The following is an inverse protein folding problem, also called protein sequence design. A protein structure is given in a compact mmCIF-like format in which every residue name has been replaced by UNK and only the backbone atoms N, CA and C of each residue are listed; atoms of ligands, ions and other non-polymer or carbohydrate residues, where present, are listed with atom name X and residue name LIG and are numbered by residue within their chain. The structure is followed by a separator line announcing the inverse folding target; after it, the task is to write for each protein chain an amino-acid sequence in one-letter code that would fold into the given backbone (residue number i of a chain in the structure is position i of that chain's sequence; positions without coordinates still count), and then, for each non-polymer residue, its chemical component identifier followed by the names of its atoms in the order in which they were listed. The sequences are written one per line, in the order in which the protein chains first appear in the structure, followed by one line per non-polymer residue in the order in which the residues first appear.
data_IF_783641998416
#
_entry.id   IF_783641998416
#
_cell.length_a   1.000
_cell.length_b   1.000
_cell.length_c   1.000
_cell.angle_alpha   90.00
_cell.angle_beta   90.00
_cell.angle_gamma   90.00
#
_symmetry.space_group_name_H-M   'P 1'
#
loop_
_entity.id
_entity.type
_entity.pdbx_description
1 polymer ?
#
# COMPACT_ATOMS: atom_id res chain seq x y z
N UNK A 1 4.79 -35.17 -31.45
CA UNK A 1 5.86 -34.61 -31.17
C UNK A 1 5.41 -33.50 -30.18
N UNK A 2 5.59 -33.26 -28.84
CA UNK A 2 4.90 -32.38 -28.34
C UNK A 2 5.55 -31.39 -28.49
N UNK A 3 4.28 -29.90 -29.16
CA UNK A 3 5.18 -28.67 -29.10
C UNK A 3 5.00 -27.61 -27.65
N UNK A 4 5.52 -28.05 -26.60
CA UNK A 4 5.70 -27.62 -25.45
C UNK A 4 6.59 -26.87 -24.77
N UNK A 5 7.85 -26.00 -25.28
CA UNK A 5 8.96 -25.40 -24.99
C UNK A 5 10.02 -24.25 -25.34
N UNK A 6 8.85 -22.55 -25.61
CA UNK A 6 9.57 -21.94 -25.47
C UNK A 6 8.79 -20.83 -24.56
N UNK A 7 7.97 -20.80 -24.16
CA UNK A 7 6.86 -20.27 -23.00
C UNK A 7 7.29 -20.23 -21.40
N UNK A 8 7.42 -21.79 -21.33
CA UNK A 8 8.10 -22.76 -19.74
C UNK A 8 9.10 -21.96 -19.27
N UNK A 9 10.26 -21.94 -20.29
CA UNK A 9 11.65 -21.05 -19.86
C UNK A 9 11.63 -19.61 -19.72
N UNK A 10 10.54 -19.08 -21.15
CA UNK A 10 10.84 -17.51 -20.47
C UNK A 10 9.84 -17.22 -19.33
N UNK A 11 8.94 -17.81 -19.24
CA UNK A 11 8.23 -17.71 -17.78
C UNK A 11 8.94 -17.89 -16.21
N UNK A 12 9.81 -18.73 -16.29
CA UNK A 12 11.31 -19.49 -15.27
C UNK A 12 12.21 -18.33 -15.53
N UNK A 13 12.37 -17.51 -16.38
CA UNK A 13 13.78 -16.24 -16.26
C UNK A 13 13.15 -15.15 -16.04
N UNK A 14 11.91 -15.14 -15.98
CA UNK A 14 11.21 -13.91 -15.45
C UNK A 14 11.08 -14.13 -14.60
N UNK A 15 10.64 -14.66 -13.71
CA UNK A 15 10.43 -15.64 -11.69
C UNK A 15 12.00 -15.02 -11.55
N UNK A 16 12.72 -15.76 -12.25
CA UNK A 16 14.17 -15.28 -11.71
C UNK A 16 14.79 -13.77 -11.56
N UNK A 17 14.23 -13.23 -12.90
CA UNK A 17 14.64 -11.56 -12.50
C UNK A 17 13.73 -11.01 -11.78
N UNK A 18 12.53 -11.48 -11.82
CA UNK A 18 11.66 -10.60 -10.83
C UNK A 18 12.38 -11.03 -9.30
N UNK A 19 12.77 -12.30 -8.85
CA UNK A 19 12.73 -12.62 -7.62
C UNK A 19 14.41 -11.66 -7.19
N UNK A 20 15.00 -11.58 -7.95
CA UNK A 20 16.31 -10.57 -8.26
C UNK A 20 15.90 -9.47 -8.11
N UNK A 21 15.29 -8.49 -8.49
CA UNK A 21 14.48 -7.40 -8.73
C UNK A 21 14.41 -7.42 -7.03
N UNK A 22 12.87 -7.49 -6.42
CA UNK A 22 12.85 -8.75 -5.48
C UNK A 22 14.06 -7.95 -4.54
N UNK A 23 14.99 -9.02 -4.21
CA UNK A 23 16.23 -8.51 -3.48
C UNK A 23 17.11 -7.65 -3.17
N UNK A 24 17.62 -7.06 -5.03
CA UNK A 24 17.68 -5.97 -4.65
C UNK A 24 17.10 -4.56 -4.08
N UNK A 25 16.04 -4.02 -4.41
CA UNK A 25 14.72 -3.33 -3.79
C UNK A 25 14.92 -3.40 -2.57
N UNK A 26 14.99 -4.59 -1.92
CA UNK A 26 14.11 -5.01 -0.26
C UNK A 26 15.56 -4.65 0.55
N UNK A 27 17.21 -4.85 -0.23
CA UNK A 27 18.53 -4.33 0.12
C UNK A 27 18.55 -3.22 0.27
N UNK A 28 18.04 -2.04 -1.09
CA UNK A 28 18.07 -1.38 -1.15
C UNK A 28 17.26 -0.46 -0.05
N UNK A 29 16.19 -0.56 0.42
CA UNK A 29 15.14 -0.49 0.99
C UNK A 29 15.88 -0.53 2.96
N UNK A 30 16.32 -1.61 2.71
CA UNK A 30 17.24 -1.83 4.50
C UNK A 30 18.44 -0.70 4.82
N UNK A 31 18.84 -0.34 3.31
CA UNK A 31 20.88 0.31 3.47
C UNK A 31 19.79 2.25 3.82
N UNK A 32 18.94 2.53 2.90
CA UNK A 32 18.57 3.74 3.27
C UNK A 32 16.84 3.71 2.84
N UNK A 33 16.30 3.30 4.21
CA UNK A 33 14.58 3.64 4.28
C UNK A 33 14.07 4.98 3.98
N UNK A 34 15.04 5.48 4.53
CA UNK A 34 13.96 7.77 4.56
C UNK A 34 14.70 7.91 2.72
N UNK A 35 15.21 7.12 2.03
CA UNK A 35 15.79 8.00 0.91
C UNK A 35 14.97 7.81 -0.14
N UNK A 36 13.85 9.00 -0.78
CA UNK A 36 12.42 9.42 -1.32
C UNK A 36 13.01 8.85 -2.99
N UNK A 37 14.15 8.90 -3.27
CA UNK A 37 14.37 8.41 -4.85
C UNK A 37 14.90 7.34 -4.66
N UNK A 38 15.63 5.91 -3.75
CA UNK A 38 15.46 5.10 -3.56
C UNK A 38 14.24 4.49 -3.36
N UNK A 39 13.29 4.66 -2.29
CA UNK A 39 11.92 4.34 -2.64
C UNK A 39 10.88 4.34 -3.53
N UNK A 40 10.80 5.44 -4.53
CA UNK A 40 10.47 5.87 -5.83
C UNK A 40 10.63 4.62 -6.66
N UNK A 41 12.09 4.63 -6.87
CA UNK A 41 12.64 4.02 -7.67
C UNK A 41 12.40 2.42 -7.72
N UNK A 42 12.20 1.89 -6.41
CA UNK A 42 11.86 0.90 -5.67
C UNK A 42 9.94 0.42 -6.05
N UNK A 43 9.54 1.11 -6.16
CA UNK A 43 8.00 1.21 -6.29
C UNK A 43 7.79 1.45 -7.82
N UNK A 44 8.86 1.92 -8.58
CA UNK A 44 8.35 1.97 -9.89
C UNK A 44 9.12 0.70 -10.30
N UNK A 45 9.80 0.22 -9.74
CA UNK A 45 10.93 -1.29 -10.43
C UNK A 45 9.38 -2.90 -10.17
N UNK A 46 9.04 -2.70 -8.97
CA UNK A 46 8.23 -3.14 -8.91
C UNK A 46 6.57 -3.02 -9.37
N UNK A 47 6.36 -1.68 -9.58
CA UNK A 47 5.03 -1.56 -10.72
C UNK A 47 5.15 -2.10 -11.84
N UNK A 48 6.29 -2.45 -12.52
CA UNK A 48 6.80 -2.44 -13.79
C UNK A 48 6.49 -3.82 -13.76
N UNK A 49 7.14 -4.76 -12.93
CA UNK A 49 6.99 -6.11 -12.78
C UNK A 49 5.92 -6.87 -12.34
N UNK A 50 4.91 -5.74 -11.80
CA UNK A 50 3.40 -6.16 -11.32
C UNK A 50 2.70 -6.09 -12.59
N UNK A 51 2.71 -5.46 -13.18
CA UNK A 51 2.34 -5.37 -14.71
C UNK A 51 2.41 -5.92 -15.68
N UNK A 52 3.68 -6.71 -15.75
CA UNK A 52 4.40 -7.77 -16.36
C UNK A 52 3.07 -8.77 -15.95
N UNK A 53 3.39 -9.42 -14.69
CA UNK A 53 2.22 -10.11 -14.47
C UNK A 53 1.14 -9.92 -14.76
N UNK A 54 0.44 -9.09 -14.76
CA UNK A 54 -0.86 -9.23 -15.02
C UNK A 54 -0.84 -8.98 -16.82
N UNK A 55 -0.22 -8.99 -17.43
CA UNK A 55 -0.09 -9.21 -19.22
C UNK A 55 -0.30 -10.63 -18.86
N UNK A 56 1.09 -11.03 -18.20
CA UNK A 56 1.17 -12.90 -18.39
C UNK A 56 0.19 -13.81 -17.88
N UNK A 57 -0.61 -13.16 -17.09
CA UNK A 57 -1.51 -13.59 -16.17
C UNK A 57 -0.78 -15.09 -14.92
N UNK A 58 0.34 -13.94 -14.96
CA UNK A 58 0.94 -15.35 -13.83
C UNK A 58 1.69 -14.07 -12.51
N UNK A 59 2.06 -14.81 -11.41
CA UNK A 59 2.18 -14.06 -10.25
C UNK A 59 3.95 -14.63 -10.24
N UNK A 60 4.63 -14.07 -10.94
CA UNK A 60 6.52 -13.98 -11.04
C UNK A 60 7.18 -13.43 -9.95
N UNK A 61 6.11 -12.16 -9.64
CA UNK A 61 6.68 -10.79 -8.69
C UNK A 61 6.31 -11.11 -7.11
N UNK A 62 6.34 -11.08 -5.97
CA UNK A 62 5.90 -11.35 -4.82
C UNK A 62 6.37 -10.01 -3.99
N UNK A 63 4.82 -9.14 -3.63
CA UNK A 63 5.37 -7.82 -2.62
C UNK A 63 5.81 -7.85 -1.66
N UNK A 64 6.70 -7.06 -1.74
CA UNK A 64 7.71 -6.80 -0.70
C UNK A 64 7.84 -6.40 0.57
N UNK A 65 7.70 -6.72 1.33
CA UNK A 65 7.09 -6.86 3.18
C UNK A 65 7.62 -4.54 3.49
N UNK A 66 8.99 -4.46 2.92
CA UNK A 66 9.64 -3.04 3.04
C UNK A 66 8.94 -2.20 2.44
N UNK A 67 8.64 -2.27 0.94
CA UNK A 67 8.17 -1.81 0.11
C UNK A 67 6.82 -1.51 0.25
N UNK A 68 5.75 -2.14 0.55
CA UNK A 68 4.72 -1.60 0.87
C UNK A 68 4.59 -1.18 2.67
N UNK A 69 5.66 -1.50 3.43
CA UNK A 69 5.40 -0.64 4.67
C UNK A 69 6.02 0.89 4.68
N UNK A 70 7.42 1.13 3.87
CA UNK A 70 7.77 2.26 4.09
C UNK A 70 7.29 3.92 3.18
N UNK A 71 6.48 3.82 2.38
CA UNK A 71 5.65 4.65 1.60
C UNK A 71 4.45 5.08 2.68
N UNK A 72 4.20 4.25 3.47
CA UNK A 72 3.20 5.15 5.29
C UNK A 72 3.85 5.93 6.04
N UNK A 73 4.93 5.44 6.14
CA UNK A 73 5.97 6.96 6.68
C UNK A 73 6.49 7.56 5.74
N UNK A 74 6.81 7.71 4.61
CA UNK A 74 7.16 8.25 3.94
C UNK A 74 6.52 10.35 3.76
N UNK A 75 6.96 11.33 3.80
CA UNK A 75 6.37 12.16 3.32
C UNK A 75 5.97 12.43 1.86
N UNK A 76 5.23 11.49 1.45
CA UNK A 76 5.20 12.06 -0.37
C UNK A 76 4.00 10.83 -0.26
N UNK A 77 3.06 12.05 -0.79
CA UNK A 77 1.56 11.89 -1.31
C UNK A 77 1.42 11.30 -2.04
N UNK A 78 2.61 11.53 -3.46
CA UNK A 78 2.57 10.48 -4.80
C UNK A 78 3.37 9.06 -4.50
N UNK A 79 4.41 8.83 -3.73
CA UNK A 79 4.50 7.59 -3.11
C UNK A 79 3.72 7.01 -2.39
N UNK A 80 2.71 7.49 -1.52
CA UNK A 80 1.32 6.48 -1.55
C UNK A 80 0.24 6.41 -2.29
N UNK A 81 0.35 7.32 -2.89
CA UNK A 81 -0.54 6.83 -4.32
C UNK A 81 -0.16 5.67 -5.07
N UNK A 82 0.95 5.86 -5.46
CA UNK A 82 1.96 4.56 -6.19
C UNK A 82 1.77 3.22 -5.08
N UNK A 83 2.31 3.08 -4.29
CA UNK A 83 1.88 2.14 -3.20
C UNK A 83 0.80 1.62 -3.36
N UNK A 84 -0.71 2.37 -2.93
CA UNK A 84 -1.56 1.69 -3.38
C UNK A 84 -2.14 1.61 -4.43
N UNK A 85 -1.32 1.87 -6.08
CA UNK A 85 -1.53 1.13 -6.77
C UNK A 85 -1.02 0.23 -7.43
N UNK A 86 0.34 0.07 -6.99
CA UNK A 86 0.74 -1.09 -6.87
C UNK A 86 0.02 -2.64 -5.58
N UNK A 87 -0.88 -2.20 -4.36
CA UNK A 87 -1.59 -3.23 -4.04
C UNK A 87 -2.87 -3.19 -5.09
N UNK A 88 -3.49 -2.23 -5.40
CA UNK A 88 -4.50 -2.88 -6.46
C UNK A 88 -3.87 -3.75 -7.71
N UNK A 89 -3.09 -3.72 -7.82
CA UNK A 89 -2.39 -4.00 -8.97
C UNK A 89 -2.09 -5.78 -8.48
N UNK A 90 -1.53 -5.91 -7.65
CA UNK A 90 -1.39 -7.27 -6.86
C UNK A 90 -2.95 -8.12 -7.06
N UNK A 91 -3.65 -7.38 -6.03
CA UNK A 91 -5.18 -7.48 -6.12
C UNK A 91 -5.81 -8.07 -7.14
N UNK A 92 -6.06 -7.38 -8.44
CA UNK A 92 -5.94 -7.93 -10.12
C UNK A 92 -4.92 -9.09 -10.14
N UNK A 93 -4.39 -9.34 -9.92
CA UNK A 93 -3.07 -10.49 -10.59
C UNK A 93 -3.62 -11.64 -9.55
N UNK A 94 -3.97 -11.54 -8.43
CA UNK A 94 -4.46 -12.83 -7.70
C UNK A 94 -6.01 -13.17 -8.20
N UNK A 95 -6.36 -12.44 -8.29
CA UNK A 95 -7.90 -12.08 -8.48
C UNK A 95 -8.45 -12.98 -9.55
N UNK A 96 -7.23 -12.59 -10.89
CA UNK A 96 -7.25 -13.43 -11.87
C UNK A 96 -6.93 -14.72 -12.22
N UNK A 97 -5.46 -15.29 -11.06
CA UNK A 97 -5.35 -16.48 -10.70
C UNK A 97 -6.35 -17.35 -9.89
N UNK A 98 -7.03 -16.97 -9.27
CA UNK A 98 -7.94 -17.48 -8.56
C UNK A 98 -9.22 -18.24 -9.27
N UNK A 99 -9.74 -17.43 -10.73
CA UNK A 99 -10.69 -17.71 -11.16
C UNK A 99 -9.93 -18.33 -12.37
N UNK A 100 -8.75 -18.60 -13.11
CA UNK A 100 -8.30 -19.79 -13.69
C UNK A 100 -7.93 -20.83 -12.73
N UNK A 101 -7.66 -21.05 -11.46
CA UNK A 101 -7.89 -22.39 -10.83
C UNK A 101 -8.09 -22.70 -9.74
N UNK A 102 -9.55 -23.15 -10.40
CA UNK A 102 -10.77 -23.40 -9.89
C UNK A 102 -11.21 -24.58 -8.88
N UNK A 103 -9.61 -24.93 -8.34
CA UNK A 103 -9.59 -25.76 -7.35
C UNK A 103 -8.51 -26.12 -6.52
N UNK A 104 -7.44 -25.80 -6.57
CA UNK A 104 -6.51 -25.50 -5.63
C UNK A 104 -5.86 -24.42 -5.00
N UNK A 105 -6.25 -24.54 -3.48
CA UNK A 105 -5.69 -23.40 -2.38
C UNK A 105 -4.30 -23.60 -2.42
N UNK A 106 -4.01 -22.82 -3.58
CA UNK A 106 -2.73 -22.46 -3.50
C UNK A 106 -1.96 -21.74 -2.42
N UNK A 107 -1.69 -22.26 -0.97
CA UNK A 107 -1.06 -21.34 0.53
C UNK A 107 -0.41 -20.52 0.17
N UNK A 108 0.46 -19.96 -1.00
CA UNK A 108 1.24 -18.90 -1.30
C UNK A 108 -0.05 -17.79 -1.83
N UNK A 109 -0.48 -18.11 -2.68
CA UNK A 109 -1.41 -16.96 -3.33
C UNK A 109 -2.79 -16.42 -2.23
N UNK A 110 -2.90 -17.38 -0.97
CA UNK A 110 -3.57 -17.02 0.27
C UNK A 110 -2.68 -15.72 1.13
N UNK A 111 -1.76 -16.38 1.50
CA UNK A 111 -0.95 -15.24 2.35
C UNK A 111 -0.52 -14.11 1.91
N UNK A 112 -0.29 -14.32 0.20
CA UNK A 112 -0.22 -13.12 0.15
C UNK A 112 -1.13 -11.96 -0.38
N UNK A 113 -2.44 -12.41 -0.64
CA UNK A 113 -3.58 -12.26 -0.21
C UNK A 113 -4.30 -11.23 1.23
N UNK A 114 -4.05 -12.33 2.40
CA UNK A 114 -3.63 -11.89 3.50
C UNK A 114 -2.77 -10.64 3.70
N UNK A 115 -1.72 -10.85 3.31
CA UNK A 115 -1.03 -9.66 3.58
C UNK A 115 -1.27 -8.34 2.71
N UNK A 116 -1.73 -8.27 1.38
CA UNK A 116 -2.62 -7.51 1.01
C UNK A 116 -3.35 -6.73 1.32
N UNK A 117 -4.41 -7.74 2.40
CA UNK A 117 -5.52 -6.93 3.15
C UNK A 117 -5.28 -6.44 4.23
N UNK A 118 -4.06 -6.71 4.92
CA UNK A 118 -3.21 -6.36 6.20
C UNK A 118 -2.71 -4.75 6.21
N UNK A 119 -2.18 -5.12 4.76
CA UNK A 119 -1.84 -3.41 4.40
C UNK A 119 -2.79 -2.44 3.69
N UNK A 120 -3.92 -2.81 3.31
CA UNK A 120 -4.78 -2.42 3.13
C UNK A 120 -5.80 -1.48 4.42
N UNK A 121 -5.38 -2.41 5.53
CA UNK A 121 -6.21 -2.28 6.60
C UNK A 121 -5.04 -1.09 7.76
N UNK A 122 -3.59 -0.80 7.03
CA UNK A 122 -2.81 0.16 7.89
C UNK A 122 -3.20 1.01 7.54
N UNK A 123 -3.19 0.94 5.65
CA UNK A 123 -3.55 2.39 4.91
C UNK A 123 -5.20 3.09 5.72
N UNK A 124 -6.08 2.54 5.54
CA UNK A 124 -7.55 2.96 5.71
C UNK A 124 -7.81 3.40 7.33
N UNK A 125 -6.86 2.42 8.41
CA UNK A 125 -6.87 2.92 9.73
C UNK A 125 -5.92 4.47 10.34
N UNK A 126 -4.55 4.08 9.59
CA UNK A 126 -3.98 5.63 9.54
C UNK A 126 -4.65 6.96 8.91
N UNK A 127 -5.16 6.67 7.79
CA UNK A 127 -5.42 7.63 6.94
C UNK A 127 -6.72 8.25 7.02
N UNK A 128 -7.85 7.22 7.75
CA UNK A 128 -9.27 7.79 7.23
C UNK A 128 -9.59 7.42 8.65
N UNK A 129 -9.63 6.40 9.19
CA UNK A 129 -10.58 6.07 10.29
C UNK A 129 -10.19 6.35 11.46
N UNK A 130 -8.91 6.71 11.40
CA UNK A 130 -7.93 7.22 13.06
C UNK A 130 -7.88 6.21 13.68
N UNK A 131 -7.53 5.29 13.78
CA UNK A 131 -7.66 4.19 14.49
C UNK A 131 -6.09 2.90 14.77
N UNK A 132 -5.27 3.45 13.98
CA UNK A 132 -3.81 2.43 13.60
C UNK A 132 -3.51 1.91 14.80
N UNK A 133 -3.39 2.35 16.13
CA UNK A 133 -2.65 2.10 17.39
C UNK A 133 -3.46 0.81 17.75
N UNK A 134 -5.12 1.22 18.13
CA UNK A 134 -6.49 1.18 18.64
C UNK A 134 -6.50 -0.40 17.82
N UNK A 135 -6.48 0.10 16.71
CA UNK A 135 -6.88 -1.72 15.51
C UNK A 135 -5.34 -2.31 14.82
N UNK A 136 -4.53 -1.80 15.43
CA UNK A 136 -2.90 -2.41 14.80
C UNK A 136 -3.07 -3.56 14.82
N UNK A 137 -3.44 -4.37 15.39
CA UNK A 137 -3.48 -6.03 14.97
C UNK A 137 -4.29 -6.71 13.82
N UNK A 138 -5.01 -5.35 12.81
CA UNK A 138 -5.53 -6.01 11.81
C UNK A 138 -4.83 -5.57 10.91
N UNK A 139 -3.51 -4.59 10.98
CA UNK A 139 -2.76 -4.24 9.97
C UNK A 139 -1.43 -5.16 9.77
N UNK A 140 -0.24 -4.87 8.94
CA UNK A 140 1.11 -5.86 9.09
C UNK A 140 1.92 -4.80 9.71
N UNK A 141 1.84 -3.77 9.49
CA UNK A 141 2.94 -2.21 9.77
C UNK A 141 3.05 -2.41 11.52
N UNK A 142 1.07 -2.04 11.57
CA UNK A 142 1.61 -1.31 12.77
C UNK A 142 1.31 -2.59 13.73
N UNK A 143 1.17 -3.70 13.30
CA UNK A 143 1.37 -4.97 14.46
C UNK A 143 2.25 -5.09 14.91
N UNK A 144 3.17 -4.80 14.40
CA UNK A 144 4.74 -4.77 14.44
C UNK A 144 4.84 -3.94 16.03
N UNK A 145 4.13 -3.14 16.09
CA UNK A 145 4.37 -2.00 17.46
C UNK A 145 4.10 -2.91 18.72
N UNK A 146 5.08 -3.20 19.38
CA UNK A 146 4.82 -3.46 20.93
C UNK A 146 3.80 -2.55 21.99
N UNK A 147 2.95 -3.16 22.76
CA UNK A 147 2.16 -3.00 23.77
C UNK A 147 2.27 -1.72 24.45
N UNK A 148 4.18 -1.60 25.01
CA UNK A 148 4.77 -0.75 25.91
C UNK A 148 4.77 0.55 24.79
N UNK A 149 5.50 0.13 23.66
CA UNK A 149 5.25 1.70 23.06
C UNK A 149 4.19 1.96 22.42
N UNK A 150 3.36 1.27 22.40
CA UNK A 150 1.66 2.03 22.00
C UNK A 150 0.82 2.55 23.37
N UNK A 151 1.28 2.24 24.27
CA UNK A 151 1.02 2.85 25.16
C UNK A 151 1.63 4.19 25.96
N UNK A 152 2.98 4.02 25.63
CA UNK A 152 3.28 5.51 25.69
C UNK A 152 3.32 6.44 24.62
N UNK A 153 2.86 6.14 23.05
CA UNK A 153 2.71 7.01 22.43
C UNK A 153 0.96 7.58 22.91
N UNK A 154 0.06 6.42 23.50
CA UNK A 154 -1.31 7.03 23.82
C UNK A 154 -0.65 8.05 25.21
N UNK A 155 0.04 8.07 25.72
CA UNK A 155 0.38 8.78 27.07
C UNK A 155 0.84 10.23 26.97
N UNK A 156 1.46 10.23 25.61
CA UNK A 156 2.68 11.44 25.33
C UNK A 156 1.60 12.33 24.59
N UNK A 157 1.60 11.58 23.34
CA UNK A 157 0.60 12.21 22.26
C UNK A 157 -0.57 12.25 22.51
N UNK A 158 -1.30 13.19 22.58
CA UNK A 158 -2.90 13.78 22.83
C UNK A 158 -3.56 13.34 21.36
N UNK A 159 -4.58 12.35 21.29
CA UNK A 159 -5.11 11.50 19.85
C UNK A 159 -4.10 11.06 19.16
N UNK A 160 -3.20 10.34 19.75
CA UNK A 160 -2.09 9.72 18.65
C UNK A 160 -2.90 9.02 17.54
N UNK A 161 -3.55 8.02 17.42
CA UNK A 161 -4.60 7.29 16.82
C UNK A 161 -4.70 8.28 15.31
N UNK A 162 -4.96 9.76 16.05
CA UNK A 162 -5.53 10.40 14.57
C UNK A 162 -4.06 11.47 14.09
N UNK A 163 -3.15 11.33 14.35
CA UNK A 163 -1.69 12.12 13.85
C UNK A 163 -1.55 11.21 12.89
N UNK A 164 -1.49 10.53 12.06
CA UNK A 164 -1.44 10.20 10.78
C UNK A 164 -2.77 10.05 9.86
N UNK A 165 -3.74 10.72 10.51
CA UNK A 165 -4.79 11.06 9.22
C UNK A 165 -4.24 11.25 8.31
N UNK A 166 -5.74 11.71 7.34
CA UNK A 166 -5.27 12.73 6.13
C UNK A 166 -5.11 14.11 6.55
N UNK A 167 -5.70 14.90 7.21
CA UNK A 167 -5.63 15.90 7.99
C UNK A 167 -4.32 16.27 8.72
N UNK A 168 -3.77 15.35 9.15
CA UNK A 168 -2.30 15.25 9.83
C UNK A 168 -1.07 14.43 9.32
N UNK A 169 -1.39 14.25 7.92
CA UNK A 169 -0.27 13.21 7.56
C UNK A 169 0.39 13.99 7.06
N UNK A 170 2.00 14.04 6.96
CA UNK A 170 2.97 15.02 6.36
C UNK A 170 2.79 15.10 4.98
N UNK A 171 2.54 13.71 4.63
CA UNK A 171 2.67 13.69 2.78
C UNK A 171 1.61 14.67 2.39
N UNK A 172 0.25 14.98 3.35
CA UNK A 172 -0.80 15.67 2.54
C UNK A 172 -0.37 17.44 3.38
N UNK A 173 0.05 17.73 4.22
CA UNK A 173 0.09 19.10 4.76
C UNK A 173 0.04 19.89 3.66
N UNK A 174 0.88 19.72 2.25
CA UNK A 174 0.85 20.67 1.04
C UNK A 174 -0.71 21.06 0.28
N UNK A 175 -0.95 20.02 0.39
CA UNK A 175 -3.04 19.49 0.08
C UNK A 175 -4.03 20.37 0.84
N UNK A 176 -3.53 19.85 2.10
CA UNK A 176 -4.61 20.23 3.19
C UNK A 176 -4.44 21.74 3.83
N UNK A 177 -3.10 21.99 4.27
CA UNK A 177 -3.60 23.66 4.97
C UNK A 177 -3.10 24.52 3.73
N UNK A 178 -2.71 24.23 2.40
CA UNK A 178 -2.88 25.29 1.39
C UNK A 178 -4.04 25.52 0.78
N UNK A 179 -5.33 24.80 0.75
CA UNK A 179 -6.52 24.26 0.30
C UNK A 179 -7.54 25.16 1.47
N UNK A 180 -7.26 25.04 2.54
CA UNK A 180 -8.15 25.62 3.72
C UNK A 180 -7.54 26.36 4.29
N UNK A 181 -8.16 27.65 4.25
CA UNK A 181 -7.96 28.92 5.11
C UNK A 181 -8.72 28.94 6.52
N UNK A 182 -8.07 29.49 7.22
CA UNK A 182 -7.49 28.57 8.59
C UNK A 182 -9.47 28.69 9.47
N UNK A 183 -10.32 29.31 9.14
CA UNK A 183 -11.84 28.94 10.15
C UNK A 183 -12.30 27.92 9.55
N UNK A 184 -12.25 26.99 9.02
CA UNK A 184 -12.87 25.26 8.24
C UNK A 184 -12.07 24.62 8.86
N UNK A 185 -10.87 24.56 9.34
CA UNK A 185 -10.27 23.61 9.57
C UNK A 185 -10.53 22.43 10.59
N UNK A 186 -11.14 23.44 11.57
CA UNK A 186 -11.37 22.25 12.63
C UNK A 186 -12.61 21.42 12.91
N UNK A 187 -13.54 22.25 11.99
CA UNK A 187 -14.83 21.55 11.78
C UNK A 187 -15.79 20.41 11.11
N UNK A 188 -13.74 20.48 9.71
CA UNK A 188 -13.92 19.44 8.20
C UNK A 188 -13.98 17.95 8.90
N UNK A 189 -15.19 16.78 8.28
CA UNK A 189 -14.90 15.68 8.55
C UNK A 189 -13.74 15.25 7.34
N UNK A 190 -13.26 14.10 7.83
CA UNK A 190 -12.59 13.29 7.04
C UNK A 190 -13.49 12.90 5.90
N UNK A 191 -14.10 13.13 5.31
CA UNK A 191 -15.01 12.92 4.12
C UNK A 191 -14.85 14.19 3.09
N UNK A 192 -14.82 15.25 3.87
CA UNK A 192 -14.35 16.70 3.08
C UNK A 192 -12.70 16.50 2.87
N UNK A 193 -11.84 16.33 3.88
CA UNK A 193 -10.22 16.11 3.34
C UNK A 193 -10.03 15.24 2.41
N UNK A 194 -11.12 14.09 2.17
CA UNK A 194 -11.20 13.41 1.14
C UNK A 194 -11.11 14.18 -0.09
N UNK A 195 -12.17 15.13 -0.02
CA UNK A 195 -12.92 15.82 -1.35
C UNK A 195 -11.54 16.69 -1.96
N UNK A 196 -11.38 17.32 -1.12
CA UNK A 196 -10.15 18.15 -1.51
C UNK A 196 -8.33 17.45 -1.57
N UNK A 197 -8.13 17.01 -0.60
CA UNK A 197 -6.92 16.25 -0.24
C UNK A 197 -6.47 15.34 -1.45
N UNK A 198 -7.82 14.27 -1.73
CA UNK A 198 -7.41 13.14 -2.25
C UNK A 198 -7.86 12.91 -3.84
N UNK A 199 -9.31 13.48 -3.51
CA UNK A 199 -10.07 12.97 -5.07
C UNK A 199 -9.66 13.30 -6.28
N UNK A 200 -9.18 14.72 -6.51
CA UNK A 200 -9.13 14.83 -7.80
C UNK A 200 -7.20 14.49 -8.05
N UNK A 201 -6.48 14.64 -6.86
CA UNK A 201 -5.08 14.33 -7.00
C UNK A 201 -4.19 12.82 -7.20
N UNK A 202 -5.14 12.11 -6.68
CA UNK A 202 -4.48 11.08 -6.29
C UNK A 202 -5.29 9.79 -6.67
N UNK A 203 -5.34 9.30 -7.69
CA UNK A 203 -6.83 8.91 -8.58
C UNK A 203 -6.78 7.17 -7.95
N UNK A 204 -5.37 6.37 -7.63
CA UNK A 204 -5.11 5.22 -6.82
C UNK A 204 -5.77 4.90 -5.40
N UNK A 205 -5.22 6.19 -4.49
CA UNK A 205 -5.75 6.38 -3.34
C UNK A 205 -7.19 6.54 -3.28
N UNK A 206 -7.88 7.91 -4.13
CA UNK A 206 -9.23 8.12 -3.80
C UNK A 206 -9.97 6.53 -4.12
N UNK A 207 -9.42 5.51 -5.40
CA UNK A 207 -10.28 4.44 -5.65
C UNK A 207 -10.25 3.89 -4.42
N UNK A 208 -8.76 3.17 -3.78
CA UNK A 208 -9.25 2.49 -2.51
C UNK A 208 -9.78 3.05 -1.21
N UNK A 209 -9.65 4.44 -1.23
CA UNK A 209 -10.79 4.89 0.23
C UNK A 209 -12.23 4.86 -0.46
N UNK A 210 -12.72 5.17 -1.58
CA UNK A 210 -13.85 4.52 -1.93
C UNK A 210 -14.54 3.45 -1.94
N UNK A 211 -13.52 2.49 -2.00
CA UNK A 211 -14.03 1.24 -2.23
C UNK A 211 -13.87 0.25 -1.05
N UNK A 212 -13.55 0.73 0.33
CA UNK A 212 -13.20 0.42 1.45
C UNK A 212 -14.18 1.18 2.22
N UNK A 213 -14.95 2.31 1.94
CA UNK A 213 -15.22 3.34 2.73
C UNK A 213 -16.84 3.65 1.61
N UNK A 214 -17.55 3.17 1.47
CA UNK A 214 -18.68 3.64 0.08
C UNK A 214 -19.37 5.15 0.69
N UNK A 215 -19.40 5.38 2.28
CA UNK A 215 -20.07 6.19 2.54
C UNK A 215 -19.33 7.68 2.26
N UNK A 216 -18.04 7.87 1.01
CA UNK A 216 -17.18 8.88 0.61
C UNK A 216 -17.85 9.31 -0.51
N UNK A 217 -18.93 8.50 -1.28
CA UNK A 217 -19.76 9.07 -2.70
C UNK A 217 -20.94 9.70 -2.51
N UNK A 218 -21.39 9.84 -0.98
CA UNK A 218 -22.65 10.71 -0.52
C UNK A 218 -22.01 12.29 -0.49
#
# INVERSE_FOLDING_TARGET
MSTNSPQIEYTQILRGVAKLLTQLYSKGLQINPDNALVLASCLSAASRCARADVCLGAACSVPAALLLALPLLAPSAATLDHLVHLILTYRKIFSKLKNKNNSVRNTHEFEHRQLLKAYTSDIISCLYQENFLSNRQEGYVFSKLNMQTVTMLNKVIPNADSKLSLRNHLAFAPYTYLQIEGSQAETTDNSMWFKYAIDKQFPSLCKLLIMTTPQLIS
#
